data_IF_135764891879
#
_entry.id   IF_135764891879
#
_cell.length_a   1.000
_cell.length_b   1.000
_cell.length_c   1.000
_cell.angle_alpha   90.00
_cell.angle_beta   90.00
_cell.angle_gamma   90.00
#
_symmetry.space_group_name_H-M   'P 1'
#
loop_
_entity.id
_entity.type
_entity.pdbx_description
1 polymer ?
#
# COMPACT_ATOMS: atom_id res chain seq x y z
N UNK A 1 47.09 6.42 -7.48
CA UNK A 1 46.66 7.47 -7.90
C UNK A 1 47.17 7.99 -6.62
N UNK A 2 47.34 9.31 -7.13
CA UNK A 2 47.93 10.49 -6.51
C UNK A 2 46.68 11.73 -5.67
N UNK A 3 47.21 12.02 -4.30
CA UNK A 3 46.66 12.75 -3.57
C UNK A 3 45.73 14.23 -4.23
N UNK A 4 45.92 14.21 -5.05
CA UNK A 4 44.60 15.32 -5.94
C UNK A 4 43.48 15.01 -6.57
N UNK A 5 44.05 13.38 -6.98
CA UNK A 5 42.68 12.77 -7.63
C UNK A 5 41.47 12.27 -6.47
N UNK A 6 42.32 11.73 -5.72
CA UNK A 6 41.64 11.47 -4.38
C UNK A 6 41.11 12.77 -3.54
N UNK A 7 41.34 13.97 -3.24
CA UNK A 7 40.51 14.92 -2.79
C UNK A 7 39.38 15.49 -3.58
N UNK A 8 39.48 15.57 -5.17
CA UNK A 8 38.65 15.62 -6.04
C UNK A 8 37.55 14.80 -6.21
N UNK A 9 37.58 13.12 -6.05
CA UNK A 9 36.65 12.17 -5.93
C UNK A 9 35.88 12.49 -4.45
N UNK A 10 36.45 13.02 -3.38
CA UNK A 10 35.55 13.48 -2.25
C UNK A 10 34.66 14.45 -2.37
N UNK A 11 35.77 15.35 -3.09
CA UNK A 11 34.39 16.74 -3.59
C UNK A 11 33.65 16.59 -3.62
N UNK A 12 33.07 15.67 -4.40
CA UNK A 12 32.31 15.49 -6.12
C UNK A 12 31.15 14.55 -5.14
N UNK A 13 31.69 13.56 -4.37
CA UNK A 13 30.58 13.05 -3.39
C UNK A 13 30.01 13.70 -2.15
N UNK A 14 30.70 14.53 -1.80
CA UNK A 14 30.46 15.17 -0.54
C UNK A 14 29.13 16.48 -1.62
N UNK A 15 29.55 17.04 -2.55
CA UNK A 15 28.80 17.89 -2.98
C UNK A 15 27.69 17.11 -3.76
N UNK A 16 27.32 15.86 -4.25
CA UNK A 16 26.68 14.77 -4.64
C UNK A 16 25.38 14.75 -3.29
N UNK A 17 26.26 14.27 -2.13
CA UNK A 17 25.28 14.12 -1.02
C UNK A 17 24.66 15.19 -0.61
N UNK A 18 25.28 16.54 -0.51
CA UNK A 18 24.43 17.87 -0.44
C UNK A 18 23.29 18.32 -1.04
N UNK A 19 23.93 18.05 -2.25
CA UNK A 19 22.95 18.38 -3.62
C UNK A 19 21.52 17.35 -3.38
N UNK A 20 21.80 16.11 -3.21
CA UNK A 20 20.96 14.80 -3.13
C UNK A 20 20.12 15.39 -2.15
N UNK A 21 20.96 15.70 -0.62
CA UNK A 21 19.85 16.27 0.41
C UNK A 21 18.90 17.53 -0.21
N UNK A 22 19.65 18.60 -0.16
CA UNK A 22 18.54 19.71 -0.86
C UNK A 22 17.73 19.35 -1.84
N UNK A 23 17.65 18.18 -2.55
CA UNK A 23 16.98 18.16 -3.64
C UNK A 23 15.64 17.11 -3.10
N UNK A 24 16.04 16.73 -2.10
CA UNK A 24 14.95 15.90 -1.40
C UNK A 24 13.94 16.51 -0.53
N UNK A 25 14.80 17.17 0.46
CA UNK A 25 13.93 18.48 1.30
C UNK A 25 13.56 19.54 0.50
N UNK A 26 13.18 19.92 -0.97
CA UNK A 26 12.91 20.41 -1.44
C UNK A 26 11.87 19.58 -2.46
N UNK A 27 11.66 18.56 -2.99
CA UNK A 27 10.81 17.56 -3.29
C UNK A 27 10.43 16.83 -2.44
N UNK A 28 9.41 16.80 -1.69
CA UNK A 28 8.42 15.49 -0.53
C UNK A 28 8.30 14.56 -1.88
N UNK A 29 8.13 14.50 -2.73
CA UNK A 29 7.52 13.56 -4.05
C UNK A 29 9.06 12.76 -4.04
N UNK A 30 9.79 12.97 -4.18
CA UNK A 30 11.09 11.90 -4.41
C UNK A 30 11.32 11.22 -2.92
N UNK A 31 11.25 11.68 -1.63
CA UNK A 31 11.14 11.32 -0.27
C UNK A 31 10.24 10.19 -0.52
N UNK A 32 8.96 10.47 -0.62
CA UNK A 32 8.15 9.64 -0.56
C UNK A 32 7.80 8.05 -1.84
N UNK A 33 9.06 8.60 -3.04
CA UNK A 33 9.03 7.33 -4.09
C UNK A 33 10.02 6.83 -3.22
N UNK A 34 11.20 7.42 -2.72
CA UNK A 34 12.51 6.01 -2.16
C UNK A 34 11.70 5.12 -1.28
N UNK A 35 10.62 5.94 -0.11
CA UNK A 35 9.73 5.14 0.66
C UNK A 35 8.93 4.22 0.25
N UNK A 36 8.37 4.15 -0.61
CA UNK A 36 7.47 3.39 -1.67
C UNK A 36 8.00 1.41 -1.51
N UNK A 37 6.90 0.79 -0.51
CA UNK A 37 6.75 -0.66 -0.53
C UNK A 37 5.50 -0.88 -1.14
N UNK A 38 5.43 -2.61 -0.81
CA UNK A 38 4.17 -2.93 -1.10
C UNK A 38 3.38 -3.27 0.54
N UNK A 39 2.04 -3.46 0.38
CA UNK A 39 1.61 -4.23 1.65
C UNK A 39 0.51 -5.62 1.03
N UNK A 40 0.73 -6.20 1.65
CA UNK A 40 0.35 -7.51 0.93
C UNK A 40 -1.10 -7.71 2.69
N UNK A 41 -2.75 -7.11 1.82
CA UNK A 41 -3.64 -7.65 2.92
C UNK A 41 -4.35 -8.90 2.64
N UNK A 42 -4.49 -9.57 3.85
CA UNK A 42 -5.03 -11.23 3.39
C UNK A 42 -6.33 -11.02 4.44
N UNK A 43 -6.92 -11.67 4.35
CA UNK A 43 -8.52 -12.19 5.07
C UNK A 43 -8.53 -13.37 4.76
N UNK A 44 -9.85 -13.88 5.59
CA UNK A 44 -10.25 -15.68 5.34
C UNK A 44 -12.27 -15.25 5.56
N UNK A 45 -12.75 -16.21 4.84
CA UNK A 45 -13.99 -16.29 5.10
C UNK A 45 -14.39 -17.23 5.18
N UNK A 46 -15.47 -17.78 6.06
CA UNK A 46 -16.09 -18.64 6.49
C UNK A 46 -17.17 -19.72 5.52
N UNK A 47 -17.68 -18.90 5.02
CA UNK A 47 -18.79 -18.91 3.80
C UNK A 47 -18.99 -17.80 2.81
N UNK A 48 -18.97 -18.01 1.61
CA UNK A 48 -19.47 -17.02 0.54
C UNK A 48 -20.40 -17.07 -0.20
N UNK A 49 -21.49 -17.38 0.05
CA UNK A 49 -22.80 -17.89 -0.09
C UNK A 49 -23.36 -16.75 -0.83
N UNK A 50 -23.91 -16.84 -2.27
CA UNK A 50 -24.15 -15.49 -2.96
C UNK A 50 -22.75 -14.40 -3.09
N UNK A 51 -21.89 -14.59 -2.56
CA UNK A 51 -21.01 -13.17 -2.58
C UNK A 51 -20.49 -13.63 -3.93
N UNK A 52 -20.30 -12.31 -5.09
CA UNK A 52 -19.96 -12.37 -6.47
C UNK A 52 -18.44 -11.76 -6.53
N UNK A 53 -18.04 -11.51 -5.43
CA UNK A 53 -16.29 -10.99 -4.90
C UNK A 53 -16.52 -9.88 -4.04
N UNK A 54 -15.50 -8.97 -3.75
CA UNK A 54 -14.90 -8.60 -2.93
C UNK A 54 -14.04 -6.84 -3.40
N UNK A 55 -14.24 -5.62 -2.80
CA UNK A 55 -13.32 -4.50 -3.03
C UNK A 55 -12.75 -4.01 -1.40
N UNK A 56 -11.83 -3.64 -1.95
CA UNK A 56 -10.82 -2.96 -1.11
C UNK A 56 -10.77 -1.41 -1.14
N UNK A 57 -11.14 -0.86 0.16
CA UNK A 57 -11.15 0.77 0.32
C UNK A 57 -9.66 1.06 0.82
N UNK A 58 -9.42 1.83 0.67
CA UNK A 58 -7.77 2.79 1.67
C UNK A 58 -8.19 4.05 2.41
N UNK A 59 -8.02 4.39 3.41
CA UNK A 59 -7.83 5.63 3.83
C UNK A 59 -6.53 5.84 4.37
N UNK A 60 -6.05 7.36 4.06
CA UNK A 60 -4.73 7.51 5.01
C UNK A 60 -5.02 7.61 6.40
N UNK A 61 -6.05 7.86 6.61
CA UNK A 61 -6.67 8.22 8.40
C UNK A 61 -8.29 7.75 8.71
N UNK A 62 -8.13 7.76 9.93
CA UNK A 62 -8.96 6.67 10.70
C UNK A 62 -10.68 7.04 10.13
N UNK A 63 -11.00 8.27 9.94
CA UNK A 63 -12.14 9.18 9.87
C UNK A 63 -12.09 10.01 8.37
N UNK A 64 -10.64 9.56 7.65
CA UNK A 64 -11.08 9.62 5.95
C UNK A 64 -11.52 9.64 4.96
N UNK A 65 -11.39 10.05 3.85
CA UNK A 65 -12.13 9.93 3.05
C UNK A 65 -11.37 8.22 2.27
N UNK A 66 -12.81 7.42 2.07
CA UNK A 66 -11.76 5.40 1.66
C UNK A 66 -12.55 5.70 0.19
N UNK A 67 -11.29 4.95 -0.56
CA UNK A 67 -10.81 5.31 -1.65
C UNK A 67 -10.52 3.99 -2.30
N UNK A 68 -11.53 3.43 -3.32
CA UNK A 68 -11.39 1.93 -3.73
C UNK A 68 -9.88 1.80 -4.15
N UNK A 69 -9.49 0.60 -4.20
CA UNK A 69 -7.93 0.74 -4.49
C UNK A 69 -7.69 -1.17 -5.77
N UNK A 70 -8.60 -1.36 -5.91
CA UNK A 70 -8.98 -2.58 -6.33
C UNK A 70 -9.41 -2.37 -7.78
N UNK A 71 -8.81 -2.65 -9.08
CA UNK A 71 -9.22 -2.44 -10.29
C UNK A 71 -10.71 -3.38 -10.89
N UNK A 72 -10.60 -4.70 -10.36
CA UNK A 72 -11.60 -5.57 -11.29
C UNK A 72 -12.09 -6.05 -9.62
N UNK A 73 -13.01 -6.44 -9.34
CA UNK A 73 -13.66 -7.18 -8.43
C UNK A 73 -13.09 -8.90 -7.97
N UNK A 74 -12.45 -8.74 -6.64
CA UNK A 74 -11.61 -10.26 -6.18
C UNK A 74 -12.80 -11.00 -5.91
N UNK A 75 -12.24 -11.96 -6.74
CA UNK A 75 -13.03 -12.70 -6.85
C UNK A 75 -13.17 -13.74 -5.52
N UNK A 76 -14.29 -14.17 -5.23
CA UNK A 76 -14.58 -14.90 -4.25
C UNK A 76 -14.01 -16.54 -4.46
N UNK A 77 -14.72 -17.13 -3.17
CA UNK A 77 -13.80 -18.43 -3.14
C UNK A 77 -14.47 -19.60 -4.28
N UNK A 78 -13.59 -20.15 -4.53
CA UNK A 78 -14.16 -21.58 -5.39
C UNK A 78 -15.38 -22.70 -5.34
N UNK A 79 -14.80 -22.51 -3.59
CA UNK A 79 -16.01 -23.40 -2.62
C UNK A 79 -17.01 -22.33 -1.96
N UNK A 80 -18.07 -21.98 -2.37
CA UNK A 80 -18.92 -20.65 -1.09
C UNK A 80 -19.30 -21.24 -0.19
N UNK A 81 -19.54 -22.58 0.05
CA UNK A 81 -20.36 -23.25 1.61
C UNK A 81 -18.66 -23.04 2.21
N UNK A 82 -17.39 -23.14 2.24
CA UNK A 82 -16.53 -22.92 3.00
C UNK A 82 -15.33 -22.18 2.88
N UNK A 83 -15.99 -21.19 1.99
CA UNK A 83 -15.52 -19.47 1.59
C UNK A 83 -14.12 -19.89 1.98
N UNK A 84 -12.85 -19.25 1.42
CA UNK A 84 -11.55 -18.96 1.40
C UNK A 84 -10.45 -18.13 2.10
N UNK A 85 -9.14 -18.34 1.79
CA UNK A 85 -8.22 -17.26 1.82
C UNK A 85 -8.00 -16.49 0.56
N UNK A 86 -7.93 -15.32 0.88
CA UNK A 86 -7.78 -14.19 -0.31
C UNK A 86 -6.65 -13.43 0.40
N UNK A 87 -5.95 -12.53 -0.77
CA UNK A 87 -5.38 -11.46 -0.95
C UNK A 87 -4.99 -10.45 -1.62
N UNK A 88 -5.04 -9.63 -1.33
CA UNK A 88 -4.42 -8.50 -2.24
C UNK A 88 -3.39 -7.39 -2.22
N UNK A 89 -2.51 -6.63 -2.56
CA UNK A 89 -1.33 -6.33 -2.73
C UNK A 89 -1.57 -5.05 -3.20
N UNK A 90 -1.29 -3.94 -2.08
CA UNK A 90 -1.70 -2.13 -2.09
C UNK A 90 -0.10 -1.87 -2.79
N UNK A 91 0.35 -1.48 -3.61
CA UNK A 91 1.63 -1.15 -4.26
C UNK A 91 2.07 0.33 -3.91
N UNK A 92 0.66 0.93 -3.17
CA UNK A 92 1.09 2.88 -3.25
C UNK A 92 1.03 3.22 -1.82
N UNK A 93 1.81 2.03 -1.17
CA UNK A 93 2.29 2.49 0.73
C UNK A 93 3.76 2.94 0.57
N UNK A 94 3.60 3.83 1.55
CA UNK A 94 5.13 4.02 2.23
C UNK A 94 5.08 3.66 3.60
N UNK A 95 6.49 2.93 3.54
CA UNK A 95 7.34 2.29 4.93
C UNK A 95 7.31 3.39 6.23
N UNK A 96 6.55 2.74 7.06
CA UNK A 96 6.71 4.12 8.38
C UNK A 96 5.15 4.17 8.75
N UNK A 97 4.19 4.38 7.69
CA UNK A 97 2.81 4.66 7.83
C UNK A 97 1.99 3.78 8.19
N UNK A 98 0.71 3.92 8.41
CA UNK A 98 -0.21 3.04 9.22
C UNK A 98 -1.39 4.26 7.76
N UNK A 99 -2.24 2.77 7.32
CA UNK A 99 -2.99 3.13 6.19
C UNK A 99 -4.40 2.35 7.04
N UNK A 100 -5.88 2.65 6.68
CA UNK A 100 -6.60 2.38 7.12
C UNK A 100 -7.75 1.72 5.95
N UNK A 101 -8.03 0.14 6.37
CA UNK A 101 -8.66 -0.43 5.11
C UNK A 101 -10.43 -1.51 5.41
N UNK A 102 -11.27 -0.69 4.50
CA UNK A 102 -12.61 -1.41 4.62
C UNK A 102 -12.60 -2.74 3.38
N UNK A 103 -13.29 -3.72 3.76
CA UNK A 103 -13.15 -4.62 3.19
C UNK A 103 -14.94 -4.74 2.59
N UNK A 104 -15.44 -4.56 1.52
CA UNK A 104 -16.83 -4.75 0.70
C UNK A 104 -16.81 -6.06 0.15
N UNK A 105 -17.92 -6.57 0.54
CA UNK A 105 -18.57 -7.80 -0.17
C UNK A 105 -19.79 -7.67 -1.02
N UNK A 106 -19.86 -7.57 -2.20
CA UNK A 106 -20.81 -8.00 -2.82
C UNK A 106 -21.43 -8.90 -2.92
N UNK A 107 -22.80 -9.19 -2.85
CA UNK A 107 -23.47 -10.20 -3.05
C UNK A 107 -24.54 -10.02 -4.33
N UNK A 108 -24.69 -11.43 -5.78
CA UNK A 108 -25.94 -11.78 -6.56
C UNK A 108 -26.34 -10.72 -6.88
N UNK A 109 -26.96 -10.21 -5.41
CA UNK A 109 -28.58 -9.06 -5.68
C UNK A 109 -27.93 -7.62 -5.95
N UNK A 110 -26.59 -7.28 -5.67
CA UNK A 110 -25.83 -6.23 -5.66
C UNK A 110 -25.65 -5.09 -4.08
N UNK A 111 -26.07 -5.86 -3.15
CA UNK A 111 -25.85 -5.71 -1.58
C UNK A 111 -24.45 -5.82 -1.74
N UNK A 112 -24.01 -4.38 -0.79
CA UNK A 112 -22.83 -4.50 -0.06
C UNK A 112 -22.77 -4.49 1.23
N UNK A 113 -21.73 -4.81 1.61
CA UNK A 113 -21.54 -4.99 3.16
C UNK A 113 -20.17 -4.62 3.32
N UNK A 114 -20.04 -3.93 4.27
CA UNK A 114 -18.35 -3.32 4.84
C UNK A 114 -18.32 -3.76 6.05
N UNK A 115 -16.90 -3.90 6.45
CA UNK A 115 -16.36 -4.44 7.34
C UNK A 115 -15.25 -3.57 7.54
N UNK A 116 -14.37 -3.22 8.86
CA UNK A 116 -13.48 -2.34 9.48
C UNK A 116 -14.23 -0.63 9.60
N UNK A 117 -13.03 0.33 9.80
CA UNK A 117 -11.94 0.34 9.40
C UNK A 117 -10.68 -0.73 10.04
N UNK A 118 -10.14 -1.35 9.51
CA UNK A 118 -8.78 -1.81 9.68
C UNK A 118 -7.56 -1.00 10.13
N UNK A 119 -7.33 -0.42 10.96
CA UNK A 119 -5.31 -0.05 11.12
C UNK A 119 -4.04 -1.04 10.90
N UNK A 120 -3.64 -0.72 9.44
CA UNK A 120 -2.20 -1.81 9.58
C UNK A 120 -1.02 -0.75 9.20
N UNK A 121 -0.19 -0.90 10.14
CA UNK A 121 1.22 -0.04 9.81
C UNK A 121 2.36 -1.02 9.05
N UNK A 122 2.70 -0.06 8.15
CA UNK A 122 3.99 -0.91 7.59
C UNK A 122 5.14 -0.94 8.92
N UNK A 123 6.23 -1.68 8.37
CA UNK A 123 7.27 -1.90 9.09
C UNK A 123 8.46 -0.77 7.96
N UNK A 124 8.62 0.35 9.75
CA UNK A 124 10.45 1.04 9.20
C UNK A 124 11.19 0.34 8.78
#
# INVERSE_FOLDING_TARGET
MNRTKSLLLIAVIVIALILGGVLLTQNPSLFDFLRKTELTIRWTTESELDIIGFNLYRSDTPDGEFVKINAELIPPAPDPFIGGEHTFVDKNVIRGQTYYYQLESIDRRGTSTLKGPFAISTNG
#
